data_IF_003163881822
#
_entry.id   IF_003163881822
#
_cell.length_a   1.000
_cell.length_b   1.000
_cell.length_c   1.000
_cell.angle_alpha   90.00
_cell.angle_beta   90.00
_cell.angle_gamma   90.00
#
_symmetry.space_group_name_H-M   'P 1'
#
loop_
_entity.id
_entity.type
_entity.pdbx_description
1 polymer ?
#
# COMPACT_ATOMS: atom_id res chain seq x y z
N UNK A 1 8.46 -25.70 6.47
CA UNK A 1 9.69 -27.35 6.32
C UNK A 1 8.27 -28.44 7.62
N UNK A 2 8.10 -28.36 8.71
CA UNK A 2 7.24 -28.76 9.30
C UNK A 2 5.51 -29.54 8.64
N UNK A 3 4.91 -28.98 7.81
CA UNK A 3 4.10 -28.81 7.20
C UNK A 3 4.59 -29.83 6.20
N UNK A 4 5.67 -29.79 5.37
CA UNK A 4 5.41 -30.91 4.00
C UNK A 4 6.29 -32.37 4.90
N UNK A 5 5.41 -33.80 4.64
CA UNK A 5 6.38 -34.81 4.29
C UNK A 5 5.97 -35.61 3.54
N UNK A 6 6.77 -36.84 3.04
CA UNK A 6 6.89 -37.44 1.87
C UNK A 6 6.03 -39.03 2.29
N UNK A 7 5.21 -39.48 1.38
CA UNK A 7 4.40 -40.19 2.03
C UNK A 7 4.78 -41.26 0.37
N UNK A 8 4.61 -42.82 0.32
CA UNK A 8 4.28 -43.27 -0.41
C UNK A 8 3.08 -43.67 -0.95
N UNK A 9 2.72 -42.85 -2.37
CA UNK A 9 1.74 -43.46 -3.17
C UNK A 9 1.54 -44.23 -3.90
N UNK A 10 0.53 -45.34 -4.11
CA UNK A 10 0.25 -46.35 -5.43
C UNK A 10 0.23 -45.69 -6.70
N UNK A 11 1.25 -46.06 -7.73
CA UNK A 11 1.37 -45.19 -9.54
C UNK A 11 -0.56 -44.49 -9.42
N UNK A 12 -1.51 -45.72 -9.59
CA UNK A 12 -2.84 -45.86 -9.96
C UNK A 12 -3.43 -44.52 -9.55
N UNK A 13 -3.20 -43.53 -8.24
CA UNK A 13 -3.57 -42.59 -7.37
C UNK A 13 -3.56 -41.38 -8.41
N UNK A 14 -1.39 -41.26 -8.70
CA UNK A 14 -0.97 -40.35 -9.16
C UNK A 14 -1.59 -39.66 -10.38
N UNK A 15 -2.73 -38.73 -10.64
CA UNK A 15 -2.66 -37.71 -11.63
C UNK A 15 -2.10 -36.33 -12.06
N UNK A 16 -2.11 -35.73 -13.11
CA UNK A 16 -1.50 -34.85 -13.12
C UNK A 16 0.09 -34.05 -12.86
N UNK A 17 -0.13 -32.78 -12.45
CA UNK A 17 1.29 -32.42 -12.12
C UNK A 17 1.78 -32.47 -11.04
N UNK A 18 2.76 -33.32 -10.07
CA UNK A 18 2.34 -33.15 -8.68
C UNK A 18 4.24 -33.27 -8.43
N UNK A 19 4.20 -32.39 -7.36
CA UNK A 19 5.91 -32.44 -6.71
C UNK A 19 6.36 -33.38 -5.77
N UNK A 20 7.40 -34.53 -6.10
CA UNK A 20 8.32 -35.66 -5.87
C UNK A 20 8.81 -35.56 -4.75
N UNK A 21 9.68 -34.06 -4.64
CA UNK A 21 10.32 -33.68 -3.41
C UNK A 21 10.29 -32.50 -2.60
N UNK A 22 10.25 -33.00 -1.80
CA UNK A 22 10.16 -31.71 -0.22
C UNK A 22 11.16 -30.59 -0.89
N UNK A 23 11.97 -30.74 -1.43
CA UNK A 23 12.70 -29.06 -1.37
C UNK A 23 11.89 -28.18 -2.19
N UNK A 24 11.04 -29.08 -3.29
CA UNK A 24 11.11 -28.14 -4.39
C UNK A 24 9.53 -27.63 -4.03
N UNK A 25 8.75 -27.81 -2.60
CA UNK A 25 7.88 -26.85 -2.38
C UNK A 25 7.98 -26.20 -0.90
N UNK A 26 8.84 -26.86 -0.52
CA UNK A 26 9.40 -26.12 0.90
C UNK A 26 9.96 -24.42 0.32
N UNK A 27 9.38 -23.42 0.98
CA UNK A 27 9.38 -21.88 0.63
C UNK A 27 8.28 -21.70 -0.60
N UNK A 28 7.53 -22.55 -1.06
CA UNK A 28 6.47 -21.92 -1.87
C UNK A 28 4.84 -21.60 -1.13
N UNK A 29 4.01 -21.12 -1.92
CA UNK A 29 3.08 -20.44 -1.45
C UNK A 29 1.53 -21.47 -2.21
N UNK A 30 0.62 -21.35 -1.26
CA UNK A 30 -0.57 -21.60 -2.33
C UNK A 30 -1.08 -20.35 -2.61
N UNK A 31 -1.35 -20.85 -4.30
CA UNK A 31 -2.37 -20.13 -4.98
C UNK A 31 -3.49 -19.45 -3.92
N UNK A 32 -4.00 -18.10 -4.43
CA UNK A 32 -5.10 -17.29 -3.85
C UNK A 32 -6.28 -18.08 -3.41
N UNK A 33 -6.98 -18.12 -2.67
CA UNK A 33 -8.02 -18.77 -2.75
C UNK A 33 -8.34 -20.66 -2.61
N UNK A 34 -6.70 -21.09 -2.67
CA UNK A 34 -6.12 -22.45 -2.36
C UNK A 34 -6.18 -22.59 -1.45
N UNK A 35 -7.06 -23.89 -0.72
CA UNK A 35 -6.83 -24.67 0.25
C UNK A 35 -6.72 -26.00 0.07
N UNK A 36 -4.75 -26.04 0.51
CA UNK A 36 -4.34 -27.76 0.44
C UNK A 36 -4.65 -28.38 1.74
N UNK A 37 -5.24 -29.01 1.79
CA UNK A 37 -6.00 -30.02 2.65
C UNK A 37 -4.77 -31.16 3.52
N UNK A 38 -4.61 -31.09 4.81
CA UNK A 38 -3.79 -32.32 5.21
C UNK A 38 -3.61 -33.70 4.85
N UNK A 39 -2.90 -34.10 4.40
CA UNK A 39 -2.74 -35.34 3.22
C UNK A 39 -3.13 -35.20 2.34
N UNK A 40 -3.11 -34.04 1.54
CA UNK A 40 -2.95 -34.01 0.33
C UNK A 40 -1.52 -34.17 -0.66
N UNK A 41 -1.96 -34.46 -2.13
CA UNK A 41 -0.51 -34.26 -2.73
C UNK A 41 -0.23 -32.53 -3.11
N UNK A 42 0.85 -31.83 -3.18
CA UNK A 42 1.15 -30.90 -3.81
C UNK A 42 1.05 -30.83 -5.31
N UNK A 43 0.13 -30.59 -5.87
CA UNK A 43 0.06 -30.27 -7.47
C UNK A 43 0.54 -29.37 -7.78
N UNK A 44 1.25 -29.11 -9.00
CA UNK A 44 1.94 -27.68 -9.24
C UNK A 44 1.03 -26.55 -9.99
N UNK A 45 -0.19 -27.03 -10.31
CA UNK A 45 -1.40 -25.86 -10.33
C UNK A 45 -1.44 -25.21 -8.91
N UNK A 46 -1.34 -25.98 -7.65
CA UNK A 46 -2.18 -25.20 -6.26
C UNK A 46 -0.74 -24.52 -5.51
N UNK A 47 0.17 -24.41 -5.89
CA UNK A 47 1.65 -23.98 -5.36
C UNK A 47 2.35 -23.31 -6.27
N UNK A 48 2.38 -21.85 -6.20
CA UNK A 48 3.48 -21.02 -6.67
C UNK A 48 4.87 -20.12 -5.97
N UNK A 49 5.15 -19.63 -7.00
CA UNK A 49 6.32 -18.99 -5.93
C UNK A 49 5.71 -17.61 -5.36
N UNK A 50 6.53 -16.86 -4.17
CA UNK A 50 6.55 -15.15 -3.73
C UNK A 50 6.48 -14.10 -4.71
N UNK A 51 6.99 -14.71 -5.76
CA UNK A 51 7.74 -13.54 -7.12
C UNK A 51 5.81 -13.32 -7.57
N UNK A 52 5.31 -14.70 -7.16
CA UNK A 52 3.81 -14.69 -8.77
C UNK A 52 2.70 -14.68 -7.85
N UNK A 53 2.71 -14.23 -6.87
CA UNK A 53 1.41 -13.71 -5.92
C UNK A 53 1.01 -12.45 -6.25
N UNK A 54 0.06 -12.10 -6.44
CA UNK A 54 -0.82 -10.73 -6.67
C UNK A 54 -0.58 -9.84 -5.73
N UNK A 55 -0.09 -10.36 -4.42
CA UNK A 55 0.43 -9.28 -3.19
C UNK A 55 2.15 -9.49 -2.78
N UNK A 56 2.61 -10.03 -3.65
CA UNK A 56 3.67 -10.28 -3.19
C UNK A 56 4.61 -8.92 -2.59
N UNK A 57 4.43 -7.95 -3.04
CA UNK A 57 4.80 -6.66 -2.61
C UNK A 57 4.39 -6.07 -1.18
N UNK A 58 3.24 -6.73 -0.46
CA UNK A 58 3.40 -6.64 0.81
C UNK A 58 4.04 -7.55 2.11
N UNK A 59 4.45 -8.47 1.55
CA UNK A 59 4.63 -9.90 2.17
C UNK A 59 6.59 -9.27 2.79
N UNK A 60 7.32 -8.38 2.08
CA UNK A 60 7.88 -7.93 2.86
C UNK A 60 7.83 -6.83 3.54
N UNK A 61 6.89 -6.11 3.99
CA UNK A 61 6.50 -4.40 4.48
C UNK A 61 7.40 -5.12 5.81
N UNK A 62 7.75 -4.84 6.68
CA UNK A 62 8.38 -4.54 8.17
C UNK A 62 7.22 -4.31 8.63
N UNK A 63 6.88 -4.82 10.26
CA UNK A 63 6.32 -4.11 11.04
C UNK A 63 6.43 -2.60 11.17
N UNK A 64 5.63 -2.15 12.01
CA UNK A 64 5.26 -0.25 11.85
C UNK A 64 5.47 0.14 10.40
N UNK A 65 5.82 -0.63 9.51
CA UNK A 65 5.99 0.18 7.96
C UNK A 65 4.10 -0.23 7.45
N UNK A 66 3.42 1.02 6.54
CA UNK A 66 2.66 0.66 5.47
C UNK A 66 3.06 0.98 4.37
N UNK A 67 2.33 0.22 3.25
CA UNK A 67 2.53 0.37 1.73
C UNK A 67 1.64 1.89 1.20
N UNK A 68 2.37 2.44 0.85
CA UNK A 68 2.11 3.23 -0.41
C UNK A 68 2.45 2.78 -1.57
N UNK A 69 0.89 3.24 -2.43
CA UNK A 69 0.71 3.08 -3.63
C UNK A 69 0.80 4.55 -4.15
N UNK A 70 1.42 4.88 -5.22
CA UNK A 70 2.50 6.38 -5.55
C UNK A 70 1.65 6.19 -7.14
N UNK A 71 0.94 6.90 -7.52
CA UNK A 71 1.30 7.61 -9.35
C UNK A 71 2.52 7.65 -9.66
N UNK A 72 2.83 7.02 -11.09
CA UNK A 72 4.09 7.19 -11.55
C UNK A 72 3.54 7.48 -13.38
N UNK A 73 4.57 7.71 -13.90
CA UNK A 73 4.77 7.52 -15.52
C UNK A 73 6.20 7.22 -16.10
N UNK A 74 6.32 7.02 -17.24
CA UNK A 74 7.88 6.54 -17.36
C UNK A 74 9.00 7.69 -17.57
N UNK A 75 7.90 9.15 -17.09
CA UNK A 75 9.26 9.96 -16.92
C UNK A 75 9.64 10.34 -15.49
N UNK A 76 8.32 9.83 -14.70
CA UNK A 76 8.65 10.41 -13.49
C UNK A 76 9.44 8.77 -12.87
N UNK A 77 9.49 7.91 -13.55
CA UNK A 77 10.18 6.42 -13.39
C UNK A 77 12.03 6.54 -14.12
N UNK A 78 12.48 7.64 -14.64
CA UNK A 78 13.52 7.60 -15.18
C UNK A 78 13.78 6.57 -16.39
N UNK A 79 12.60 7.20 -17.12
CA UNK A 79 12.33 5.35 -18.37
C UNK A 79 12.82 4.20 -17.80
N UNK A 80 11.50 3.48 -16.78
CA UNK A 80 11.52 2.58 -16.13
C UNK A 80 13.16 1.90 -15.57
N UNK A 81 13.71 3.04 -14.97
CA UNK A 81 15.26 2.57 -13.94
C UNK A 81 15.21 2.23 -13.09
N UNK A 82 13.42 2.53 -12.40
CA UNK A 82 13.35 2.66 -11.09
C UNK A 82 12.93 1.19 -10.97
N UNK A 83 13.46 -0.01 -10.55
CA UNK A 83 13.18 -1.43 -10.20
C UNK A 83 12.62 -1.85 -9.05
N UNK A 84 11.83 -2.68 -8.88
CA UNK A 84 12.24 -3.20 -6.98
C UNK A 84 13.14 -3.56 -6.81
N UNK A 85 13.50 -3.20 -5.45
CA UNK A 85 14.30 -3.79 -4.83
C UNK A 85 15.70 -2.22 -5.13
N UNK A 86 15.08 -1.11 -5.65
CA UNK A 86 16.26 -0.34 -5.69
C UNK A 86 15.61 0.59 -4.77
N UNK A 87 16.74 1.98 -4.24
CA UNK A 87 16.42 2.82 -3.52
C UNK A 87 15.75 4.26 -3.91
N UNK A 88 14.65 5.19 -3.34
CA UNK A 88 14.46 5.90 -4.14
C UNK A 88 14.72 7.16 -2.83
N UNK A 89 14.72 8.31 -2.86
CA UNK A 89 14.52 9.71 -2.12
C UNK A 89 12.92 10.33 -2.51
N UNK A 90 12.47 11.10 -1.68
CA UNK A 90 11.57 11.83 -2.35
C UNK A 90 11.73 13.32 -1.68
N UNK A 91 11.89 14.43 -2.92
CA UNK A 91 11.78 15.46 -2.88
C UNK A 91 11.01 15.70 -2.56
N UNK A 92 10.92 17.21 -1.71
CA UNK A 92 9.42 17.98 -1.82
C UNK A 92 9.43 19.47 -2.02
N UNK A 93 8.76 19.79 -3.08
CA UNK A 93 8.37 21.33 -3.77
C UNK A 93 7.05 21.64 -3.70
N UNK A 94 6.95 23.08 -3.08
CA UNK A 94 5.68 24.07 -3.05
C UNK A 94 6.05 25.28 -2.99
N UNK A 95 5.19 26.09 -2.58
CA UNK A 95 5.09 27.34 -2.37
C UNK A 95 5.03 27.35 -0.66
N UNK A 96 5.68 28.70 -0.36
CA UNK A 96 5.09 29.02 1.09
C UNK A 96 4.42 29.63 1.08
N UNK A 97 3.48 30.98 2.42
CA UNK A 97 3.01 31.49 2.80
C UNK A 97 3.28 32.98 1.97
N UNK A 98 5.01 33.33 1.19
CA UNK A 98 5.51 34.41 0.58
C UNK A 98 5.23 33.98 -0.87
N UNK A 99 4.77 32.64 -1.33
CA UNK A 99 4.62 32.69 -2.70
C UNK A 99 5.98 31.83 -3.47
N UNK A 100 6.83 31.87 -1.93
CA UNK A 100 8.00 31.39 -2.36
C UNK A 100 8.48 30.10 -2.86
N UNK A 101 9.35 29.74 -3.53
CA UNK A 101 9.62 28.16 -3.86
C UNK A 101 10.10 27.65 -2.63
N UNK A 102 10.09 26.37 -1.92
CA UNK A 102 10.16 25.26 -1.26
C UNK A 102 10.75 24.07 -1.71
N UNK A 103 12.16 23.65 -1.82
CA UNK A 103 12.63 22.65 -2.42
C UNK A 103 13.53 21.87 -1.59
N UNK A 104 13.72 20.38 -1.42
CA UNK A 104 14.25 20.09 -0.75
C UNK A 104 13.82 18.76 -0.38
N UNK A 105 14.77 18.03 0.12
CA UNK A 105 15.23 16.41 0.47
C UNK A 105 14.05 16.28 1.18
N UNK A 106 12.69 15.26 1.12
CA UNK A 106 11.86 15.06 2.42
C UNK A 106 12.09 13.99 3.22
N UNK A 107 12.48 12.87 1.88
CA UNK A 107 12.49 11.47 2.89
C UNK A 107 13.28 11.04 1.79
N UNK A 108 14.13 9.57 2.88
CA UNK A 108 15.34 8.93 2.54
C UNK A 108 15.04 7.68 2.50
N UNK A 109 15.83 7.32 1.98
CA UNK A 109 16.63 5.22 1.59
C UNK A 109 14.70 4.82 1.94
N UNK A 110 14.52 4.89 0.83
CA UNK A 110 12.93 4.24 1.10
C UNK A 110 12.93 3.29 -0.10
N UNK A 111 12.51 2.11 -0.04
CA UNK A 111 12.94 0.77 -0.99
C UNK A 111 11.83 0.70 -1.67
N UNK A 112 11.86 0.27 -3.37
CA UNK A 112 10.75 0.25 -4.18
C UNK A 112 10.51 -1.55 -3.47
N UNK A 113 9.56 -1.56 -3.74
CA UNK A 113 8.74 -3.11 -3.24
C UNK A 113 8.23 -3.55 -4.70
N UNK A 114 7.60 -2.90 -5.34
CA UNK A 114 7.11 -2.85 -6.66
C UNK A 114 6.73 -1.48 -7.51
N UNK A 115 6.70 -1.71 -8.79
CA UNK A 115 6.34 -1.65 -9.75
C UNK A 115 5.20 -1.95 -11.14
N UNK A 116 3.94 -1.25 -10.97
CA UNK A 116 2.58 -2.05 -11.47
C UNK A 116 2.17 -1.07 -12.82
N UNK A 117 1.68 -1.75 -13.80
CA UNK A 117 0.83 -0.89 -14.33
C UNK A 117 -0.25 -0.43 -14.28
N UNK A 118 -1.06 0.07 -15.40
CA UNK A 118 -2.65 0.67 -14.73
C UNK A 118 -3.60 -0.69 -14.95
N UNK A 119 -3.30 -1.93 -15.03
CA UNK A 119 -3.87 -3.06 -15.28
C UNK A 119 -3.36 -3.47 -13.58
N UNK A 120 -2.46 -3.06 -13.07
CA UNK A 120 -1.54 -3.73 -11.88
C UNK A 120 -0.65 -4.42 -12.04
N UNK A 121 -0.51 -5.56 -13.20
CA UNK A 121 0.15 -6.07 -13.75
C UNK A 121 2.28 -5.55 -12.92
N UNK A 122 2.69 -7.00 -13.24
CA UNK A 122 4.14 -6.01 -12.73
C UNK A 122 4.80 -5.89 -13.92
N UNK A 123 5.53 -4.65 -14.02
CA UNK A 123 6.22 -3.86 -14.81
C UNK A 123 7.33 -4.72 -15.35
N UNK A 124 8.34 -5.04 -14.22
CA UNK A 124 9.55 -5.94 -14.42
C UNK A 124 9.37 -7.51 -14.41
N UNK A 125 8.42 -8.21 -14.54
CA UNK A 125 7.92 -9.13 -14.21
C UNK A 125 8.36 -10.29 -15.23
N UNK A 126 8.84 -9.68 -16.65
CA UNK A 126 8.81 -10.20 -17.99
C UNK A 126 9.78 -9.32 -19.05
N UNK A 127 11.50 -10.11 -19.26
CA UNK A 127 12.28 -8.97 -20.26
C UNK A 127 11.39 -8.44 -21.79
N UNK A 128 10.65 -9.75 -21.75
CA UNK A 128 9.90 -9.42 -23.10
C UNK A 128 8.46 -8.22 -22.99
N UNK A 129 7.95 -8.20 -22.61
CA UNK A 129 7.35 -7.31 -22.13
C UNK A 129 7.34 -6.35 -21.42
N UNK A 130 7.36 -4.80 -22.76
CA UNK A 130 7.68 -3.76 -22.42
C UNK A 130 6.25 -2.87 -21.84
N UNK A 131 5.85 -2.97 -20.40
CA UNK A 131 5.16 -2.47 -20.07
C UNK A 131 5.16 -1.26 -19.40
N UNK A 132 4.13 -0.19 -19.33
CA UNK A 132 4.08 1.26 -18.64
C UNK A 132 3.52 1.10 -17.46
N UNK A 133 4.74 2.07 -16.89
CA UNK A 133 4.37 2.35 -15.14
C UNK A 133 3.54 2.96 -14.53
N UNK A 134 2.55 2.65 -14.08
CA UNK A 134 1.53 3.53 -13.66
C UNK A 134 1.66 3.64 -12.10
N UNK A 135 1.69 2.42 -11.42
CA UNK A 135 1.69 2.45 -10.05
C UNK A 135 3.62 2.33 -9.55
N UNK A 136 3.74 2.91 -8.25
CA UNK A 136 5.36 2.69 -7.96
C UNK A 136 4.69 2.06 -6.11
N UNK A 137 4.90 0.62 -5.82
CA UNK A 137 4.51 0.56 -4.35
C UNK A 137 6.07 0.82 -3.06
N UNK A 138 6.12 1.24 -2.24
CA UNK A 138 7.26 1.20 -1.31
C UNK A 138 6.57 1.63 0.09
N UNK A 139 7.27 0.35 0.75
CA UNK A 139 6.95 1.22 2.37
C UNK A 139 7.63 1.97 3.31
N UNK A 140 6.28 2.84 4.04
CA UNK A 140 7.02 3.57 4.69
C UNK A 140 7.02 3.25 6.37
N UNK A 141 7.41 4.22 7.31
CA UNK A 141 7.17 4.00 8.80
C UNK A 141 5.22 4.89 8.46
N UNK A 142 4.75 4.09 9.48
CA UNK A 142 3.30 4.78 9.87
C UNK A 142 3.14 6.26 9.77
N UNK A 143 3.85 6.79 10.89
CA UNK A 143 4.45 8.22 10.68
C UNK A 143 4.53 8.99 9.95
N UNK A 144 5.57 8.50 9.00
CA UNK A 144 6.07 8.91 7.39
C UNK A 144 4.74 8.91 6.30
N UNK A 145 3.78 7.81 6.61
CA UNK A 145 3.26 8.11 5.79
C UNK A 145 2.46 8.81 5.56
N UNK A 146 1.63 9.33 7.33
CA UNK A 146 0.26 10.50 7.65
C UNK A 146 0.82 11.29 7.30
N UNK A 147 2.68 11.52 7.35
CA UNK A 147 3.23 13.20 7.03
C UNK A 147 3.24 12.86 5.46
N UNK A 148 3.49 12.22 4.42
CA UNK A 148 3.58 11.91 3.46
C UNK A 148 2.00 12.43 2.75
N UNK A 149 0.85 11.83 3.58
CA UNK A 149 -0.93 12.06 2.88
C UNK A 149 -1.02 13.19 3.46
N UNK A 150 -0.68 13.71 4.54
CA UNK A 150 -0.42 15.78 4.60
C UNK A 150 -0.37 16.29 3.63
N UNK A 151 0.76 15.81 3.23
CA UNK A 151 2.17 16.68 2.15
C UNK A 151 1.19 16.47 0.92
N UNK A 152 0.15 15.64 0.40
CA UNK A 152 -0.21 15.72 -0.62
C UNK A 152 -1.55 15.92 -0.49
N UNK A 153 -2.10 16.47 0.74
CA UNK A 153 -3.60 17.83 0.34
C UNK A 153 -3.18 18.98 0.65
N UNK A 154 -2.03 19.14 0.79
CA UNK A 154 -1.88 21.17 0.75
C UNK A 154 -1.84 21.20 -0.68
N UNK A 155 -2.81 21.32 -1.66
CA UNK A 155 -3.39 21.28 -2.82
C UNK A 155 -3.11 22.85 -3.50
N UNK A 156 -3.70 23.85 -2.27
CA UNK A 156 -3.04 25.35 -2.19
C UNK A 156 -1.59 25.73 -1.91
N UNK A 157 -0.94 25.06 -1.66
CA UNK A 157 0.71 25.10 -1.62
C UNK A 157 1.34 24.41 -3.04
N UNK A 158 0.54 24.34 -3.94
CA UNK A 158 0.76 23.67 -5.16
C UNK A 158 2.33 22.48 -5.14
N UNK A 159 2.01 21.69 -3.82
CA UNK A 159 2.84 20.50 -3.46
C UNK A 159 2.98 19.39 -4.58
N UNK A 160 4.12 19.24 -5.06
CA UNK A 160 5.17 18.29 -5.85
C UNK A 160 5.35 17.37 -4.91
N UNK A 161 5.62 15.95 -4.99
CA UNK A 161 6.54 14.87 -4.46
C UNK A 161 7.32 14.57 -5.66
N UNK A 162 8.45 14.63 -6.04
CA UNK A 162 9.55 14.26 -6.67
C UNK A 162 10.46 12.80 -6.44
N UNK A 163 10.12 12.12 -6.82
CA UNK A 163 11.02 10.55 -6.84
C UNK A 163 12.90 10.69 -7.61
N UNK A 164 13.46 10.23 -6.85
CA UNK A 164 14.60 10.83 -7.63
C UNK A 164 15.47 9.01 -7.07
N UNK A 165 15.86 8.47 -7.83
CA UNK A 165 16.70 7.38 -7.22
C UNK A 165 18.32 7.47 -6.84
N UNK A 166 17.80 6.55 -5.56
CA UNK A 166 18.93 6.94 -4.68
C UNK A 166 20.51 5.84 -5.04
N UNK A 167 21.28 6.20 -5.53
CA UNK A 167 22.74 5.72 -5.80
C UNK A 167 23.73 5.31 -4.98
N UNK A 168 23.46 5.66 -3.53
CA UNK A 168 23.71 5.50 -2.29
C UNK A 168 24.07 3.70 -2.19
N UNK A 169 25.00 2.87 -2.53
CA UNK A 169 24.66 1.53 -1.39
C UNK A 169 24.64 1.67 -0.38
N UNK A 170 22.83 1.32 -0.30
CA UNK A 170 22.11 1.18 1.19
C UNK A 170 22.25 -0.25 1.22
N UNK A 171 22.05 -0.29 2.64
CA UNK A 171 21.64 -2.13 3.14
C UNK A 171 20.67 -2.21 3.89
N UNK A 172 20.06 -3.42 4.16
CA UNK A 172 18.47 -3.25 4.84
C UNK A 172 18.81 -2.38 6.63
N UNK A 173 19.63 -1.91 6.67
CA UNK A 173 19.78 -1.42 8.01
C UNK A 173 19.60 0.50 7.97
N UNK A 174 20.05 0.41 6.91
CA UNK A 174 19.59 2.23 6.35
C UNK A 174 18.00 2.22 6.52
N UNK A 175 17.59 2.70 7.70
CA UNK A 175 16.00 2.96 7.36
C UNK A 175 15.58 4.08 7.19
N UNK A 176 14.37 4.22 6.24
CA UNK A 176 13.15 5.04 5.81
C UNK A 176 13.62 6.69 7.01
N UNK A 177 13.72 7.68 6.49
CA UNK A 177 14.38 8.81 7.59
C UNK A 177 13.47 9.92 6.71
N UNK A 178 12.82 11.29 7.74
CA UNK A 178 12.78 12.28 7.27
C UNK A 178 13.84 12.78 7.11
N UNK A 179 14.50 13.81 6.13
CA UNK A 179 15.27 14.15 6.09
C UNK A 179 15.40 16.00 5.87
N UNK A 180 14.14 16.74 6.49
CA UNK A 180 14.66 18.41 6.35
C UNK A 180 13.09 17.79 7.50
N UNK A 181 13.72 19.03 8.69
CA UNK A 181 12.39 19.02 10.00
C UNK A 181 11.78 20.27 9.59
N UNK A 182 12.44 21.55 8.60
CA UNK A 182 11.82 22.43 7.92
C UNK A 182 10.82 22.19 7.12
N UNK A 183 10.48 20.74 6.36
CA UNK A 183 9.40 20.84 5.37
C UNK A 183 8.62 20.02 6.44
N UNK A 184 8.95 19.39 7.21
CA UNK A 184 7.93 18.31 8.08
C UNK A 184 7.12 19.45 9.28
N UNK A 185 7.83 20.87 9.65
CA UNK A 185 7.15 22.54 10.52
C UNK A 185 6.38 22.46 9.45
N UNK A 186 6.85 22.83 8.46
CA UNK A 186 6.20 23.65 6.93
C UNK A 186 4.87 22.63 7.08
N UNK A 187 4.05 21.47 6.67
CA UNK A 187 3.55 20.42 6.98
C UNK A 187 2.64 20.47 7.37
N UNK A 188 3.32 20.23 8.77
CA UNK A 188 2.35 20.24 10.36
C UNK A 188 1.43 21.07 10.69
N UNK A 189 2.36 22.27 10.53
CA UNK A 189 1.92 23.92 10.83
C UNK A 189 0.32 24.29 9.95
N UNK A 190 0.51 23.27 8.81
CA UNK A 190 -0.68 23.88 7.77
C UNK A 190 -1.75 22.40 7.31
N UNK A 191 -2.28 21.47 8.48
CA UNK A 191 -2.53 20.32 8.48
C UNK A 191 -3.07 20.30 10.04
N UNK A 192 -4.11 20.46 10.21
CA UNK A 192 -4.65 20.13 11.71
C UNK A 192 -4.76 18.67 11.64
N UNK A 193 -4.58 17.98 12.75
CA UNK A 193 -5.06 16.61 13.16
C UNK A 193 -6.27 16.66 13.86
N UNK A 194 -6.78 15.33 14.19
CA UNK A 194 -8.43 15.09 14.77
C UNK A 194 -7.82 13.90 15.17
N UNK A 195 -8.36 14.04 16.39
CA UNK A 195 -8.09 12.79 17.26
C UNK A 195 -9.40 12.13 17.10
N UNK A 196 -9.26 11.05 17.12
CA UNK A 196 -10.75 10.03 17.33
C UNK A 196 -11.38 10.10 18.52
N UNK A 197 -11.12 11.04 19.18
CA UNK A 197 -12.02 11.34 20.53
C UNK A 197 -13.18 12.36 20.08
N UNK A 198 -12.62 13.16 19.22
CA UNK A 198 -13.01 14.77 19.00
C UNK A 198 -14.20 14.32 17.62
N UNK A 199 -14.27 13.35 17.27
CA UNK A 199 -15.44 12.73 16.43
C UNK A 199 -16.35 12.25 17.64
N UNK A 200 -17.63 12.76 16.70
CA UNK A 200 -19.31 12.87 16.99
C UNK A 200 -19.09 10.82 17.37
N UNK A 201 -19.78 10.91 18.55
CA UNK A 201 -20.14 9.56 18.12
C UNK A 201 -21.47 9.17 17.58
N UNK A 202 -21.40 7.57 17.15
CA UNK A 202 -22.72 7.38 16.00
C UNK A 202 -24.37 7.36 16.64
N UNK A 203 -23.78 6.84 18.35
CA UNK A 203 -24.85 7.04 19.05
C UNK A 203 -25.62 8.62 19.15
N UNK A 204 -25.16 9.43 18.94
CA UNK A 204 -25.56 10.75 19.27
C UNK A 204 -26.13 11.50 17.97
N UNK A 205 -26.09 10.69 17.00
CA UNK A 205 -26.77 11.00 15.58
C UNK A 205 -28.05 10.41 15.59
N UNK A 206 -28.29 9.41 16.26
CA UNK A 206 -29.55 8.34 16.25
C UNK A 206 -30.31 9.59 16.89
N UNK A 207 -30.24 10.31 17.93
CA UNK A 207 -31.36 10.72 18.86
C UNK A 207 -31.17 12.19 18.09
N UNK A 208 -30.37 12.31 17.57
CA UNK A 208 -31.48 14.34 16.99
C UNK A 208 -32.50 13.75 15.81
N UNK A 209 -32.37 12.69 15.29
CA UNK A 209 -33.19 12.07 13.92
C UNK A 209 -34.87 11.28 14.69
N UNK A 210 -34.73 11.56 15.94
CA UNK A 210 -35.81 10.44 16.95
C UNK A 210 -36.71 11.37 17.31
N UNK A 211 -36.34 12.95 17.92
CA UNK A 211 -36.75 14.01 18.41
C UNK A 211 -36.97 14.65 17.56
N UNK A 212 -36.80 15.14 15.80
CA UNK A 212 -37.48 15.46 14.80
C UNK A 212 -39.33 14.78 14.60
N UNK A 213 -38.95 13.64 14.55
CA UNK A 213 -40.72 13.19 14.20
C UNK A 213 -40.98 13.11 15.55
N UNK A 214 -41.02 12.73 16.23
CA UNK A 214 -42.30 13.00 17.44
C UNK A 214 -42.93 14.85 17.75
N UNK A 215 -42.31 15.62 17.24
CA UNK A 215 -43.03 17.19 17.04
C UNK A 215 -43.83 17.30 16.02
N UNK A 216 -44.23 16.57 14.42
CA UNK A 216 -44.78 16.93 13.63
C UNK A 216 -45.87 15.87 14.09
N UNK A 217 -46.14 14.85 14.37
CA UNK A 217 -47.45 14.22 14.80
C UNK A 217 -48.99 15.13 15.88
N UNK A 218 -48.31 16.12 16.45
CA UNK A 218 -48.86 16.90 17.42
C UNK A 218 -50.13 17.66 16.83
N UNK A 219 -49.92 18.47 15.50
CA UNK A 219 -50.43 19.30 14.91
C UNK A 219 -51.77 19.19 14.32
N UNK A 220 -52.10 18.14 13.91
CA UNK A 220 -53.44 17.67 12.51
C UNK A 220 -54.43 16.75 13.53
N UNK A 221 -54.49 17.02 14.45
CA UNK A 221 -56.21 16.77 14.96
C UNK A 221 -56.77 17.82 15.72
N UNK A 222 -57.07 18.72 14.83
CA UNK A 222 -58.55 19.66 15.61
C UNK A 222 -58.51 20.79 13.95
N UNK A 223 -59.37 19.91 13.92
CA UNK A 223 -60.60 20.72 12.31
C UNK A 223 -61.00 19.62 11.58
N UNK A 224 -62.19 19.02 12.33
CA UNK A 224 -63.71 18.86 11.58
C UNK A 224 -64.90 18.78 12.33
N UNK A 225 -65.24 19.99 12.64
CA UNK A 225 -66.86 19.97 13.23
C UNK A 225 -67.26 21.40 13.20
N UNK A 226 -67.54 21.70 11.92
CA UNK A 226 -69.40 22.52 11.68
C UNK A 226 -69.08 22.09 10.05
#
# INVERSE_FOLDING_TARGET
DSMVGIMNVPKSFLVGNYYTQKQNIVGKYSNYNTIIAKGSLFYADLVTSKENLPDSAFQDVPEGYTVINYPVNIASTYANSMAPGSYINIYYKSLNDKGEVMFGKFISNIKILDVKDSSGQHVFENSEDTRTPAYMLFAVPEETHLLLRKALYLKEYAVELILVPNTTTLTEKDKVQVSSDDIENFINSKTAFVSVNELPKVEDQVKEDTDKKDTDKKDNDTKTNR
#
